data_IF_814446813137
#
_entry.id   IF_814446813137
#
_cell.length_a   1.000
_cell.length_b   1.000
_cell.length_c   1.000
_cell.angle_alpha   90.00
_cell.angle_beta   90.00
_cell.angle_gamma   90.00
#
_symmetry.space_group_name_H-M   'P 1'
#
loop_
_entity.id
_entity.type
_entity.pdbx_description
1 polymer ?
#
# COMPACT_ATOMS: atom_id res chain seq x y z
N UNK A 1 -2.69 -5.57 12.47
CA UNK A 1 -1.50 -6.29 12.04
C UNK A 1 -1.52 -7.61 13.12
N UNK A 2 -1.87 -7.39 14.19
CA UNK A 2 -1.69 -8.70 15.22
C UNK A 2 -2.51 -9.64 15.31
N UNK A 3 -3.75 -9.46 14.43
CA UNK A 3 -4.69 -11.03 13.73
C UNK A 3 -3.80 -12.09 12.89
N UNK A 4 -3.08 -11.48 11.90
CA UNK A 4 -1.76 -11.85 11.49
C UNK A 4 -1.01 -12.89 12.05
N UNK A 5 -0.50 -12.19 13.02
CA UNK A 5 0.62 -12.76 13.81
C UNK A 5 -0.17 -13.74 14.88
N UNK A 6 -1.02 -13.80 15.22
CA UNK A 6 -2.04 -14.23 16.15
C UNK A 6 -2.58 -15.92 15.44
N UNK A 7 -2.20 -15.66 13.91
CA UNK A 7 -3.17 -17.09 12.90
C UNK A 7 -4.67 -16.53 12.71
N UNK A 8 -5.01 -15.48 13.87
CA UNK A 8 -6.91 -15.09 13.39
C UNK A 8 -6.96 -14.64 11.91
N UNK A 9 -6.00 -14.15 11.06
CA UNK A 9 -6.21 -13.95 9.44
C UNK A 9 -4.92 -14.29 9.23
N UNK A 10 -5.28 -14.82 7.80
CA UNK A 10 -4.13 -15.32 6.32
C UNK A 10 -3.16 -14.29 6.27
N UNK A 11 -3.65 -13.15 6.03
CA UNK A 11 -2.61 -11.69 5.59
C UNK A 11 -3.81 -10.69 5.25
N UNK A 12 -2.88 -9.73 4.81
CA UNK A 12 -3.94 -8.72 4.49
C UNK A 12 -3.06 -7.69 3.07
N UNK A 13 -4.32 -7.28 2.44
CA UNK A 13 -3.45 -6.49 1.42
C UNK A 13 -2.95 -4.76 1.98
N UNK A 14 -1.68 -4.72 1.79
CA UNK A 14 -1.00 -3.46 2.39
C UNK A 14 -0.87 -2.46 0.70
N UNK A 15 -1.45 -1.59 0.90
CA UNK A 15 -1.48 -0.13 0.04
C UNK A 15 -1.05 0.96 0.70
N UNK A 16 0.21 1.20 -0.19
CA UNK A 16 1.64 2.21 0.74
C UNK A 16 1.07 3.75 0.71
N UNK A 17 0.27 4.13 1.48
CA UNK A 17 -0.39 5.38 1.32
C UNK A 17 0.77 6.54 0.96
N UNK A 18 1.75 6.59 1.25
CA UNK A 18 2.88 7.79 0.98
C UNK A 18 3.24 7.44 -0.32
N UNK A 19 3.28 6.18 -1.27
CA UNK A 19 3.49 6.03 -2.49
C UNK A 19 1.95 6.65 -3.48
N UNK A 20 0.69 6.63 -3.07
CA UNK A 20 -0.26 6.91 -3.55
C UNK A 20 -0.32 8.63 -3.45
N UNK A 21 0.18 8.87 -2.48
CA UNK A 21 0.07 10.59 -2.63
C UNK A 21 1.41 11.11 -3.14
N UNK A 22 2.59 10.17 -3.14
CA UNK A 22 3.95 11.00 -3.95
C UNK A 22 3.56 10.72 -5.85
N UNK A 23 2.68 9.82 -6.13
CA UNK A 23 2.07 9.74 -7.07
C UNK A 23 0.95 10.56 -7.99
N UNK A 24 0.14 10.68 -6.97
CA UNK A 24 -1.12 12.09 -7.05
C UNK A 24 -0.47 13.50 -6.94
N UNK A 25 1.08 13.63 -6.49
CA UNK A 25 1.16 14.79 -6.35
C UNK A 25 2.02 15.45 -7.43
N UNK A 26 2.92 13.99 -8.33
CA UNK A 26 3.24 13.93 -9.49
C UNK A 26 2.65 14.20 -10.56
N UNK A 27 1.30 13.58 -10.53
CA UNK A 27 0.55 14.06 -11.69
C UNK A 27 -0.22 15.37 -11.86
N UNK A 28 -0.72 15.44 -10.44
CA UNK A 28 -1.45 17.07 -10.34
C UNK A 28 -0.29 17.98 -10.26
N UNK A 29 1.01 18.02 -10.05
CA UNK A 29 2.21 19.18 -10.46
C UNK A 29 1.85 19.17 -12.01
N UNK A 30 2.75 17.98 -12.52
CA UNK A 30 2.83 18.40 -14.19
C UNK A 30 1.16 18.74 -14.69
N UNK A 31 0.25 18.38 -14.77
CA UNK A 31 -1.40 18.81 -14.80
C UNK A 31 -1.42 20.55 -14.56
N UNK A 32 -0.97 20.53 -13.29
CA UNK A 32 -1.34 22.30 -13.21
C UNK A 32 -0.33 22.86 -13.97
N UNK A 33 1.14 22.37 -14.48
CA UNK A 33 1.74 23.03 -15.54
C UNK A 33 1.62 23.22 -16.78
N UNK A 34 0.54 22.57 -17.06
CA UNK A 34 -0.13 22.39 -18.67
C UNK A 34 0.69 21.33 -19.42
N UNK A 35 1.31 20.63 -18.92
CA UNK A 35 1.98 19.55 -19.72
C UNK A 35 1.47 18.23 -19.30
N UNK A 36 2.14 16.92 -20.16
CA UNK A 36 1.00 15.79 -20.38
C UNK A 36 1.76 15.26 -19.53
N UNK A 37 1.72 14.16 -18.08
CA UNK A 37 2.02 12.86 -17.66
C UNK A 37 2.86 12.33 -18.32
N UNK A 38 4.38 11.68 -17.99
CA UNK A 38 5.07 10.88 -19.25
C UNK A 38 4.57 9.41 -18.83
N UNK A 39 4.39 8.79 -20.15
CA UNK A 39 4.30 7.46 -19.88
C UNK A 39 5.09 6.31 -18.92
N UNK A 40 5.84 6.81 -18.27
CA UNK A 40 6.39 6.20 -17.38
C UNK A 40 5.80 6.06 -15.73
N UNK A 41 5.10 7.32 -15.65
CA UNK A 41 4.36 7.48 -14.89
C UNK A 41 2.73 6.72 -15.21
N UNK A 42 2.18 6.90 -16.37
CA UNK A 42 0.72 6.42 -16.41
C UNK A 42 0.80 4.59 -17.36
N UNK A 43 0.95 3.70 -16.30
CA UNK A 43 1.18 2.80 -16.58
C UNK A 43 -0.13 1.48 -16.66
N UNK A 44 -1.16 2.25 -16.94
CA UNK A 44 -2.84 1.70 -17.30
C UNK A 44 -3.89 2.75 -17.14
N UNK A 45 -5.28 2.19 -17.21
CA UNK A 45 -6.57 2.98 -17.69
C UNK A 45 -7.53 2.43 -16.63
N UNK A 46 -8.33 3.51 -16.57
CA UNK A 46 -9.40 3.14 -15.86
C UNK A 46 -10.92 3.20 -16.15
N UNK A 47 -11.78 2.46 -16.21
CA UNK A 47 -13.24 2.89 -16.76
C UNK A 47 -14.55 3.15 -15.67
N UNK A 48 -15.26 3.80 -16.11
CA UNK A 48 -16.41 3.67 -14.99
C UNK A 48 -17.18 2.45 -14.77
N UNK A 49 -17.57 1.95 -13.66
CA UNK A 49 -18.52 0.72 -13.33
C UNK A 49 -19.49 0.98 -14.80
N UNK A 50 -19.98 -0.32 -14.78
CA UNK A 50 -21.23 -0.37 -15.65
C UNK A 50 -22.46 0.07 -15.09
N UNK A 51 -22.80 1.19 -16.14
CA UNK A 51 -24.25 1.89 -15.92
C UNK A 51 -23.73 3.19 -15.28
N UNK A 52 -22.72 3.68 -14.47
CA UNK A 52 -21.82 4.49 -14.19
C UNK A 52 -21.90 5.69 -15.52
N UNK A 53 -21.88 7.25 -15.82
CA UNK A 53 -21.04 7.98 -16.56
C UNK A 53 -19.99 8.10 -16.97
N UNK A 54 -19.38 9.01 -17.99
CA UNK A 54 -17.99 8.84 -17.36
C UNK A 54 -17.20 8.04 -19.08
N UNK A 55 -15.81 8.64 -19.00
CA UNK A 55 -14.91 7.76 -20.34
C UNK A 55 -13.97 7.34 -19.38
N UNK A 56 -13.23 6.01 -20.15
CA UNK A 56 -11.81 5.12 -19.58
C UNK A 56 -10.72 6.92 -19.93
N UNK A 57 -9.76 6.82 -18.65
CA UNK A 57 -9.27 7.28 -18.15
C UNK A 57 -7.55 6.68 -18.11
N UNK A 58 -6.60 7.61 -18.61
CA UNK A 58 -5.75 7.25 -18.25
C UNK A 58 -5.19 7.06 -16.33
N UNK A 59 -3.81 6.01 -16.24
CA UNK A 59 -4.45 5.73 -14.73
C UNK A 59 -2.65 5.29 -14.03
N UNK A 60 -2.47 5.62 -12.99
CA UNK A 60 -0.66 5.33 -12.39
C UNK A 60 -1.84 4.27 -11.60
N UNK A 61 -0.90 2.83 -11.60
CA UNK A 61 -1.67 1.86 -10.64
C UNK A 61 -0.45 1.33 -10.06
N UNK A 62 -0.61 1.63 -8.69
CA UNK A 62 0.07 1.19 -8.25
C UNK A 62 0.67 -0.60 -7.33
N UNK A 63 1.47 -1.32 -7.30
CA UNK A 63 1.10 -2.33 -7.01
C UNK A 63 1.17 -2.65 -5.56
N UNK A 64 0.17 -3.03 -5.28
CA UNK A 64 -0.51 -3.66 -3.79
C UNK A 64 0.32 -4.52 -3.21
N UNK A 65 0.71 -4.64 -2.00
CA UNK A 65 1.68 -6.23 -1.23
C UNK A 65 0.96 -6.63 -0.28
N UNK A 66 1.39 -8.15 -0.59
CA UNK A 66 -0.02 -9.27 -0.24
C UNK A 66 0.74 -9.35 1.59
N UNK A 67 0.79 -9.07 2.42
CA UNK A 67 1.26 -9.15 3.75
C UNK A 67 0.52 -10.21 4.56
N UNK A 68 2.14 -11.14 5.45
CA UNK A 68 1.63 -12.25 5.99
C UNK A 68 2.84 -12.14 7.07
N UNK A 69 2.66 -13.14 7.81
CA UNK A 69 3.78 -13.16 9.02
C UNK A 69 5.21 -13.09 8.69
N UNK A 70 5.26 -14.14 7.50
CA UNK A 70 7.07 -14.11 6.74
C UNK A 70 7.44 -12.44 6.21
N UNK A 71 6.37 -12.06 5.68
CA UNK A 71 7.08 -10.64 5.10
C UNK A 71 6.75 -9.09 5.88
N UNK A 72 5.88 -9.59 6.76
CA UNK A 72 5.74 -8.24 8.07
C UNK A 72 6.62 -7.13 8.35
N UNK A 73 7.55 -7.53 8.46
CA UNK A 73 8.90 -6.90 8.50
C UNK A 73 9.21 -5.85 7.46
N UNK A 74 9.50 -6.42 6.16
CA UNK A 74 10.01 -5.65 4.92
C UNK A 74 8.91 -4.95 4.60
N UNK A 75 7.35 -4.97 4.87
CA UNK A 75 6.21 -4.30 4.94
C UNK A 75 5.81 -3.09 5.26
N UNK A 76 4.71 -3.25 6.24
CA UNK A 76 4.35 -2.22 6.66
C UNK A 76 5.11 -1.96 7.99
N UNK A 77 5.78 -2.64 8.51
CA UNK A 77 6.95 -2.65 9.58
C UNK A 77 8.19 -1.90 9.08
N UNK A 78 8.97 -2.08 7.72
CA UNK A 78 10.02 -1.41 7.57
C UNK A 78 9.33 0.12 7.19
N UNK A 79 8.28 0.08 6.08
CA UNK A 79 7.56 1.30 5.81
C UNK A 79 7.10 2.27 7.03
N UNK A 80 7.13 1.58 8.51
CA UNK A 80 6.58 2.61 9.46
C UNK A 80 5.13 2.84 9.81
N UNK A 81 4.24 2.02 8.67
CA UNK A 81 2.95 1.93 8.81
C UNK A 81 2.42 1.99 10.16
N UNK A 82 2.86 0.47 10.42
CA UNK A 82 2.21 0.37 11.46
C UNK A 82 3.61 0.24 12.41
N UNK A 83 3.11 0.86 13.59
CA UNK A 83 4.03 1.08 15.28
C UNK A 83 4.02 -0.37 15.34
N UNK A 84 5.83 -0.82 15.47
CA UNK A 84 6.40 -1.81 16.37
C UNK A 84 6.19 -1.76 17.66
N UNK A 85 6.22 -0.99 17.98
CA UNK A 85 6.17 -1.19 19.99
C UNK A 85 4.84 -2.09 20.16
N UNK A 86 4.02 -0.82 19.49
CA UNK A 86 2.56 -1.25 20.33
C UNK A 86 2.38 -2.65 19.42
N UNK A 87 2.46 -2.99 18.57
CA UNK A 87 2.06 -4.29 17.59
C UNK A 87 2.65 -5.69 18.62
N UNK A 88 3.83 -5.61 18.93
CA UNK A 88 4.13 -6.42 20.02
C UNK A 88 4.16 -6.20 20.97
N UNK A 89 4.21 -4.98 22.02
CA UNK A 89 3.00 -5.34 22.47
C UNK A 89 1.28 -6.02 22.47
N UNK A 90 0.79 -5.87 22.23
CA UNK A 90 -0.51 -6.51 21.40
C UNK A 90 -0.57 -7.99 20.84
N UNK A 91 0.72 -8.40 20.42
CA UNK A 91 0.80 -10.01 20.38
C UNK A 91 2.29 -10.64 21.43
N UNK A 92 2.57 -9.79 22.07
CA UNK A 92 3.81 -10.22 23.19
C UNK A 92 4.92 -9.98 22.04
N UNK A 93 6.17 -9.91 22.85
CA UNK A 93 7.64 -9.70 22.13
C UNK A 93 8.00 -11.31 21.55
N UNK A 94 8.18 -12.42 22.09
CA UNK A 94 7.67 -13.67 21.68
C UNK A 94 7.19 -13.84 20.32
N UNK A 95 6.02 -13.62 20.23
CA UNK A 95 5.51 -13.55 18.94
C UNK A 95 6.07 -12.47 17.37
N UNK A 96 6.63 -11.56 18.00
CA UNK A 96 6.98 -10.43 16.57
C UNK A 96 8.52 -11.15 16.76
N UNK A 97 9.10 -11.68 17.84
CA UNK A 97 10.37 -12.33 17.04
C UNK A 97 10.52 -13.76 16.31
N UNK A 98 9.46 -14.35 16.09
CA UNK A 98 9.39 -15.71 16.27
C UNK A 98 8.64 -15.26 14.45
N UNK A 99 8.27 -13.85 14.33
CA UNK A 99 7.96 -13.43 12.75
C UNK A 99 8.95 -12.59 12.14
N UNK A 100 10.30 -12.28 13.19
CA UNK A 100 11.61 -11.56 12.65
C UNK A 100 11.16 -10.25 12.54
N UNK A 101 10.34 -9.43 13.40
CA UNK A 101 10.13 -8.40 13.79
C UNK A 101 10.57 -7.82 14.58
N UNK A 102 12.05 -6.75 14.51
CA UNK A 102 13.00 -6.44 15.46
C UNK A 102 12.73 -5.08 15.67
#
# INVERSE_FOLDING_TARGET
>A
MANVLKNYQCGSVYKAVYLEAQDAVALATILRAGKTPPSGLLNGTTKPPTGQSGSEQPASLLTPKWVTTTNMNDTVIKDKFVDKNQLCTDVTQAVCTAAGIS
#
